data_IF_129164328134
#
_entry.id   IF_129164328134
#
_cell.length_a   1.000
_cell.length_b   1.000
_cell.length_c   1.000
_cell.angle_alpha   90.00
_cell.angle_beta   90.00
_cell.angle_gamma   90.00
#
_symmetry.space_group_name_H-M   'P 1'
#
loop_
_entity.id
_entity.type
_entity.pdbx_description
1 polymer ?
#
# COMPACT_ATOMS: atom_id res chain seq x y z
N UNK A 1 -14.02 -0.02 12.47
CA UNK A 1 -14.99 -0.56 11.64
C UNK A 1 -15.92 0.51 11.59
N UNK A 2 -15.76 1.39 10.68
CA UNK A 2 -16.96 2.34 9.99
C UNK A 2 -18.11 1.68 9.44
N UNK A 3 -19.16 2.36 9.66
CA UNK A 3 -20.24 2.13 8.28
C UNK A 3 -19.68 1.51 7.30
N UNK A 4 -20.70 0.48 6.58
CA UNK A 4 -19.98 0.01 5.41
C UNK A 4 -20.38 1.03 4.73
N UNK A 5 -21.56 1.50 4.44
CA UNK A 5 -22.02 3.23 3.61
C UNK A 5 -20.73 3.73 3.72
N UNK A 6 -19.76 3.74 3.93
CA UNK A 6 -18.96 4.81 4.15
C UNK A 6 -17.27 4.18 4.34
N UNK A 7 -17.42 2.68 3.94
CA UNK A 7 -16.26 2.14 3.79
C UNK A 7 -15.42 2.47 2.32
N UNK A 8 -13.86 2.01 2.51
CA UNK A 8 -13.32 2.14 1.30
C UNK A 8 -12.91 0.66 0.85
N UNK A 9 -13.26 0.35 0.06
CA UNK A 9 -12.55 -0.39 -0.68
C UNK A 9 -11.62 -0.71 -1.65
N UNK A 10 -10.74 -1.79 -1.70
CA UNK A 10 -9.30 -1.39 -2.39
C UNK A 10 -9.48 -2.40 -3.51
N UNK A 11 -8.76 -2.49 -4.63
CA UNK A 11 -8.33 -3.85 -5.44
C UNK A 11 -6.76 -3.78 -5.08
N UNK A 12 -6.53 -5.26 -4.72
CA UNK A 12 -5.16 -5.56 -4.52
C UNK A 12 -4.45 -6.26 -5.56
N UNK A 13 -3.71 -6.09 -5.71
CA UNK A 13 -2.54 -7.10 -6.58
C UNK A 13 -1.06 -7.03 -6.57
N UNK A 14 -0.42 -6.53 -7.11
CA UNK A 14 0.77 -5.76 -7.45
C UNK A 14 0.62 -4.52 -6.73
N UNK A 15 -0.38 -3.41 -6.90
CA UNK A 15 -0.41 -1.98 -6.15
C UNK A 15 -2.02 -2.71 -5.62
N UNK A 16 -1.96 -1.18 -4.55
CA UNK A 16 -3.34 -1.21 -4.09
C UNK A 16 -3.84 -0.44 -4.40
N UNK A 17 -4.98 -0.48 -4.91
CA UNK A 17 -5.79 1.22 -5.40
C UNK A 17 -6.72 0.97 -4.62
N UNK A 18 -7.67 2.14 -3.55
CA UNK A 18 -8.84 2.33 -3.29
C UNK A 18 -9.93 2.76 -4.45
N UNK A 19 -10.91 2.01 -4.30
CA UNK A 19 -12.26 1.83 -6.00
C UNK A 19 -12.63 3.60 -5.61
N UNK A 20 -12.84 4.39 -4.33
CA UNK A 20 -13.67 5.00 -4.57
C UNK A 20 -13.06 6.54 -4.82
N UNK A 21 -11.42 6.49 -4.64
CA UNK A 21 -10.82 7.75 -4.82
C UNK A 21 -9.73 7.59 -6.35
N UNK A 22 -9.59 6.15 -6.50
CA UNK A 22 -8.40 5.60 -7.44
C UNK A 22 -7.15 6.04 -7.11
N UNK A 23 -7.30 6.54 -5.95
CA UNK A 23 -5.55 6.46 -5.79
C UNK A 23 -4.94 5.25 -4.95
N UNK A 24 -3.79 5.44 -5.30
CA UNK A 24 -2.96 4.06 -5.21
C UNK A 24 -2.17 4.49 -3.73
N UNK A 25 -1.98 3.35 -3.12
CA UNK A 25 -1.19 3.34 -1.62
C UNK A 25 -0.16 2.94 -1.93
N UNK A 26 0.82 3.85 -1.31
CA UNK A 26 2.50 3.86 -2.07
C UNK A 26 3.04 3.27 -0.69
N UNK A 27 4.33 3.60 -0.87
CA UNK A 27 5.37 3.67 0.00
C UNK A 27 6.72 5.03 0.12
N UNK A 28 6.30 5.43 0.78
CA UNK A 28 7.26 6.75 0.50
C UNK A 28 8.88 6.27 0.82
N UNK A 29 9.71 7.80 0.75
CA UNK A 29 11.40 7.25 1.42
C UNK A 29 11.62 7.24 3.02
N UNK A 30 12.90 6.86 3.22
CA UNK A 30 13.04 6.64 4.39
C UNK A 30 13.28 7.91 5.36
N UNK A 31 12.46 7.98 6.06
CA UNK A 31 12.51 9.02 7.20
C UNK A 31 13.94 8.97 8.66
N UNK A 32 14.69 10.23 8.43
CA UNK A 32 15.85 9.74 9.11
C UNK A 32 15.07 9.73 10.69
N UNK A 33 15.95 8.80 11.59
CA UNK A 33 15.32 8.67 12.84
C UNK A 33 14.20 7.36 12.87
N UNK A 34 13.24 7.05 11.70
CA UNK A 34 12.05 5.99 11.79
C UNK A 34 12.64 5.16 11.85
N UNK A 35 11.71 4.18 12.33
CA UNK A 35 11.94 2.51 11.85
C UNK A 35 11.23 2.08 11.05
N UNK A 36 10.68 2.79 10.28
CA UNK A 36 9.31 2.60 9.14
C UNK A 36 9.51 3.23 8.19
N UNK A 37 9.27 2.81 6.87
CA UNK A 37 8.64 3.74 5.58
C UNK A 37 7.43 4.09 5.87
N UNK A 38 6.98 5.59 5.30
CA UNK A 38 5.50 6.47 5.23
C UNK A 38 5.17 5.46 4.37
N UNK A 39 3.61 5.38 4.54
CA UNK A 39 2.53 5.07 3.85
C UNK A 39 1.77 6.54 3.35
N UNK A 40 1.65 6.61 2.05
CA UNK A 40 0.63 7.60 1.60
C UNK A 40 -0.58 6.95 0.01
N UNK A 41 -1.52 7.68 -0.14
CA UNK A 41 -2.22 7.63 -1.33
C UNK A 41 -1.94 8.91 -1.91
N UNK A 42 -1.53 8.04 -3.87
CA UNK A 42 -1.34 9.61 -4.63
C UNK A 42 -1.74 8.74 -5.74
N UNK A 43 -2.42 9.84 -7.41
CA UNK A 43 -2.72 9.29 -8.04
C UNK A 43 -1.84 8.62 -8.89
N UNK A 44 -0.71 8.17 -8.48
CA UNK A 44 0.23 7.62 -9.48
C UNK A 44 0.88 6.43 -8.35
N UNK A 45 0.73 5.22 -8.93
CA UNK A 45 1.65 4.04 -8.25
C UNK A 45 3.25 4.17 -8.12
N UNK A 46 3.76 3.96 -7.00
CA UNK A 46 5.12 4.61 -7.39
C UNK A 46 6.03 3.26 -6.99
N UNK A 47 5.02 2.17 -6.29
CA UNK A 47 5.65 0.90 -5.67
C UNK A 47 4.61 -0.23 -6.52
N UNK A 48 5.68 -1.26 -6.60
CA UNK A 48 4.63 -2.48 -6.98
C UNK A 48 4.90 -3.78 -6.21
N UNK A 49 5.56 -3.31 -5.14
CA UNK A 49 6.13 -3.97 -4.06
C UNK A 49 4.95 -4.87 -3.30
N UNK A 50 3.33 -4.70 -3.33
CA UNK A 50 2.44 -4.82 -2.66
C UNK A 50 2.37 -6.51 -3.02
N UNK A 51 2.00 -7.56 -2.23
CA UNK A 51 1.33 -8.78 -2.27
C UNK A 51 0.79 -9.18 -1.41
N UNK A 52 0.53 -10.73 -1.57
CA UNK A 52 -0.37 -11.63 -0.43
C UNK A 52 0.31 -12.76 0.09
N UNK A 53 0.06 -12.73 1.36
CA UNK A 53 0.48 -14.16 1.92
C UNK A 53 -0.54 -14.65 2.82
N UNK A 54 -1.40 -15.24 2.29
CA UNK A 54 -3.12 -15.70 2.62
C UNK A 54 -3.97 -14.38 2.48
N UNK A 55 -4.45 -14.24 3.78
CA UNK A 55 -5.21 -13.01 4.08
C UNK A 55 -4.33 -11.72 4.24
N UNK A 56 -3.20 -11.36 4.50
CA UNK A 56 -1.94 -10.88 5.14
C UNK A 56 -1.87 -10.05 3.68
N UNK A 57 -1.83 -8.96 3.95
CA UNK A 57 -0.79 -7.75 2.76
C UNK A 57 0.52 -7.83 3.21
N UNK A 58 1.14 -8.28 2.29
CA UNK A 58 3.19 -7.81 2.97
C UNK A 58 3.56 -7.13 1.46
N UNK A 59 4.84 -6.75 1.50
CA UNK A 59 5.73 -6.27 0.37
C UNK A 59 6.98 -7.67 0.30
N UNK A 60 6.61 -7.97 -0.79
CA UNK A 60 7.16 -8.99 -1.12
C UNK A 60 8.87 -9.03 -1.75
N UNK A 61 9.40 -10.08 -1.80
CA UNK A 61 10.98 -9.72 -1.78
C UNK A 61 11.89 -9.55 -3.41
N UNK A 62 11.11 -8.38 -3.82
CA UNK A 62 11.69 -8.15 -5.22
C UNK A 62 12.14 -6.44 -4.84
N UNK A 63 11.39 -5.85 -3.91
CA UNK A 63 11.90 -4.49 -3.48
C UNK A 63 13.24 -4.33 -3.16
N UNK A 64 14.12 -3.18 -3.33
CA UNK A 64 15.04 -2.36 -2.48
C UNK A 64 14.54 -2.15 -0.65
N UNK A 65 13.80 -2.60 -0.82
CA UNK A 65 12.82 -2.16 0.81
C UNK A 65 12.94 -3.60 1.34
N UNK A 66 13.02 -4.60 1.50
CA UNK A 66 12.59 -5.97 2.17
C UNK A 66 13.40 -7.13 1.88
N UNK A 67 13.62 -7.67 2.57
CA UNK A 67 15.05 -8.75 2.76
C UNK A 67 15.33 -9.77 1.13
#
# INVERSE_FOLDING_TARGET
>A
MGPEATSEYFTISTTIQSTNTSLYLNIGDKVSGKSFLPLSFGKVANTTAWGLEGDTVITTTGSGYGR
#
